data_IF_766400243395
#
_entry.id   IF_766400243395
#
_cell.length_a   1.000
_cell.length_b   1.000
_cell.length_c   1.000
_cell.angle_alpha   90.00
_cell.angle_beta   90.00
_cell.angle_gamma   90.00
#
_symmetry.space_group_name_H-M   'P 1'
#
loop_
_entity.id
_entity.type
_entity.pdbx_description
1 polymer ?
#
# COMPACT_ATOMS: atom_id res chain seq x y z
N UNK A 1 -3.95 -19.92 5.79
CA UNK A 1 -4.60 -18.41 6.74
C UNK A 1 -4.38 -17.64 5.24
N UNK A 2 -5.31 -16.54 5.52
CA UNK A 2 -4.69 -15.13 4.43
C UNK A 2 -4.23 -14.54 4.84
N UNK A 3 -3.45 -13.83 4.06
CA UNK A 3 -2.63 -12.76 4.36
C UNK A 3 -3.56 -11.59 4.74
N UNK A 4 -3.46 -11.01 5.78
CA UNK A 4 -4.28 -9.59 5.98
C UNK A 4 -3.01 -8.15 5.88
N UNK A 5 -4.01 -7.45 5.14
CA UNK A 5 -2.96 -5.76 4.88
C UNK A 5 -3.28 -5.03 5.89
N UNK A 6 -2.41 -4.17 6.36
CA UNK A 6 -2.61 -2.74 7.47
C UNK A 6 -2.45 -2.06 7.10
N UNK A 7 -2.44 -1.78 5.92
CA UNK A 7 -1.54 -0.62 5.30
C UNK A 7 -2.20 1.05 5.91
N UNK A 8 -3.36 1.27 6.15
CA UNK A 8 -4.76 2.11 6.51
C UNK A 8 -4.18 2.43 8.32
N UNK A 9 -3.57 1.58 8.64
CA UNK A 9 -3.38 1.80 10.10
C UNK A 9 -1.52 2.40 10.01
N UNK A 10 -0.49 1.75 9.55
CA UNK A 10 0.35 2.43 9.04
C UNK A 10 0.56 3.52 8.41
N UNK A 11 -0.27 3.96 7.71
CA UNK A 11 -0.25 5.29 7.12
C UNK A 11 -0.70 5.76 8.09
N UNK A 12 -1.56 5.79 8.84
CA UNK A 12 -2.17 6.48 10.13
C UNK A 12 -1.41 7.08 11.20
N UNK A 13 -0.66 5.56 11.66
CA UNK A 13 0.61 6.18 12.76
C UNK A 13 1.59 6.73 11.59
N UNK A 14 1.82 6.77 10.53
CA UNK A 14 3.12 7.85 10.04
C UNK A 14 2.64 9.05 9.58
N UNK A 15 1.40 9.21 9.92
CA UNK A 15 0.36 10.72 9.48
C UNK A 15 0.45 10.88 7.97
N UNK A 16 0.82 9.94 7.32
CA UNK A 16 0.84 10.09 5.85
C UNK A 16 -0.22 9.65 5.27
N UNK A 17 -0.09 10.28 4.15
CA UNK A 17 -1.47 10.54 3.17
C UNK A 17 -1.04 8.94 2.11
N UNK A 18 -2.34 8.23 1.65
CA UNK A 18 -1.88 7.48 0.53
C UNK A 18 -1.85 8.11 -0.80
N UNK A 19 -1.72 8.95 -1.40
CA UNK A 19 -1.09 9.90 -2.68
C UNK A 19 0.09 10.33 -2.51
N UNK A 20 0.76 10.49 -1.55
CA UNK A 20 1.99 10.63 -0.59
C UNK A 20 2.74 9.52 -0.72
N UNK A 21 2.64 8.45 -0.16
CA UNK A 21 2.84 7.09 -0.48
C UNK A 21 3.23 6.17 -1.99
N UNK A 22 2.03 6.61 -2.33
CA UNK A 22 2.03 6.18 -4.23
C UNK A 22 3.02 7.22 -4.99
N UNK A 23 2.96 8.47 -4.85
CA UNK A 23 4.49 9.04 -5.04
C UNK A 23 5.43 8.48 -5.45
N UNK A 24 6.18 8.08 -3.58
CA UNK A 24 7.15 7.98 -3.14
C UNK A 24 7.60 6.54 -3.80
N UNK A 25 6.69 5.55 -3.84
CA UNK A 25 7.12 4.38 -4.40
C UNK A 25 7.01 4.21 -6.26
N UNK A 26 6.20 5.22 -6.78
CA UNK A 26 6.02 4.99 -7.94
C UNK A 26 4.84 4.16 -8.85
N UNK A 27 3.87 3.97 -7.51
CA UNK A 27 2.66 3.35 -8.24
C UNK A 27 1.49 4.79 -8.47
N UNK A 28 0.49 4.00 -9.04
CA UNK A 28 -1.08 4.79 -9.29
C UNK A 28 -1.75 5.09 -7.94
N UNK A 29 -2.59 5.88 -7.34
CA UNK A 29 -3.38 5.70 -6.36
C UNK A 29 -4.38 4.79 -6.35
N UNK A 30 -4.90 4.44 -7.97
CA UNK A 30 -5.67 3.11 -7.87
C UNK A 30 -5.13 2.13 -7.44
N UNK A 31 -3.98 1.81 -7.73
CA UNK A 31 -3.10 0.38 -7.70
C UNK A 31 -2.93 0.60 -6.00
N UNK A 32 -2.93 1.32 -5.00
CA UNK A 32 -2.43 1.75 -4.04
C UNK A 32 -3.40 1.29 -3.13
N UNK A 33 -4.87 2.10 -3.65
CA UNK A 33 -6.22 1.80 -3.24
C UNK A 33 -6.76 0.44 -3.23
N UNK A 34 -6.55 -0.30 -4.27
CA UNK A 34 -6.63 -1.97 -4.22
C UNK A 34 -5.49 -2.69 -2.53
N UNK A 35 -4.56 -1.95 -3.03
CA UNK A 35 -4.19 -2.97 -1.78
C UNK A 35 -4.32 -2.51 -0.35
N UNK A 36 -4.82 -1.05 -0.11
CA UNK A 36 -5.52 -0.86 1.03
C UNK A 36 -6.81 -1.43 1.22
N UNK A 37 -7.81 -1.69 0.29
CA UNK A 37 -8.81 -2.07 0.54
C UNK A 37 -9.06 -3.94 0.93
N UNK A 38 -7.57 -4.42 0.33
CA UNK A 38 -7.44 -5.91 0.18
C UNK A 38 -8.18 -6.71 -1.08
N UNK A 39 -8.36 -5.81 -1.97
CA UNK A 39 -8.59 -6.53 -3.55
C UNK A 39 -7.55 -6.80 -4.40
N UNK A 40 -6.26 -6.60 -3.79
CA UNK A 40 -5.16 -6.93 -4.68
C UNK A 40 -5.20 -8.41 -4.98
N UNK A 41 -5.21 -9.06 -6.32
CA UNK A 41 -4.46 -10.03 -7.19
C UNK A 41 -3.19 -10.68 -6.57
N UNK A 42 -1.96 -9.51 -6.49
CA UNK A 42 -1.00 -9.86 -6.69
C UNK A 42 -0.05 -8.39 -6.45
N UNK A 43 1.12 -8.32 -5.77
CA UNK A 43 1.89 -7.84 -5.65
C UNK A 43 3.38 -8.00 -6.10
N UNK A 44 3.92 -7.01 -6.56
CA UNK A 44 5.47 -7.09 -6.84
C UNK A 44 6.24 -7.05 -5.48
N UNK A 45 7.23 -8.48 -5.09
CA UNK A 45 8.25 -7.98 -3.67
C UNK A 45 9.14 -6.35 -4.13
N UNK A 46 9.84 -6.02 -5.06
CA UNK A 46 9.83 -4.83 -5.51
C UNK A 46 9.01 -3.92 -4.91
N UNK A 47 8.28 -3.78 -5.21
CA UNK A 47 7.10 -2.76 -4.36
C UNK A 47 6.17 -2.83 -3.03
N UNK A 48 6.58 -4.31 -2.08
CA UNK A 48 6.48 -4.32 -1.24
C UNK A 48 7.57 -3.75 -0.55
N UNK A 49 8.78 -4.16 -0.65
CA UNK A 49 10.26 -3.53 -0.14
C UNK A 49 10.36 -2.22 -0.69
N UNK A 50 9.29 -1.00 -1.20
CA UNK A 50 9.34 0.16 -1.19
C UNK A 50 8.64 0.87 -0.02
N UNK A 51 7.69 -0.59 0.34
CA UNK A 51 6.46 0.28 1.16
C UNK A 51 6.59 0.05 2.69
N UNK A 52 7.41 -0.78 2.82
CA UNK A 52 8.17 -1.15 4.37
C UNK A 52 9.30 -0.62 4.66
#
# INVERSE_FOLDING_TARGET
MPIIINLDVVLAQKKMRSRELAQRIGITEQNLSLLKSGKVKSIRFATLEKIC
#
